data_IF_467842614823
#
_entry.id   IF_467842614823
#
_cell.length_a   1.000
_cell.length_b   1.000
_cell.length_c   1.000
_cell.angle_alpha   90.00
_cell.angle_beta   90.00
_cell.angle_gamma   90.00
#
_symmetry.space_group_name_H-M   'P 1'
#
loop_
_entity.id
_entity.type
_entity.pdbx_description
1 polymer ?
#
# COMPACT_ATOMS: atom_id res chain seq x y z
N UNK A 1 35.72 -32.70 43.52
CA UNK A 1 35.25 -33.02 42.13
C UNK A 1 34.04 -33.19 41.72
N UNK A 2 33.18 -34.18 41.63
CA UNK A 2 31.95 -34.27 41.76
C UNK A 2 30.64 -33.13 42.45
N UNK A 3 30.86 -32.66 43.27
CA UNK A 3 29.93 -31.39 44.16
C UNK A 3 30.20 -30.26 43.03
N UNK A 4 31.57 -29.85 42.28
CA UNK A 4 31.44 -29.14 41.50
C UNK A 4 30.46 -29.05 40.24
N UNK A 5 30.58 -30.16 39.71
CA UNK A 5 30.07 -30.37 38.33
C UNK A 5 28.61 -30.31 38.23
N UNK A 6 27.77 -31.51 39.72
CA UNK A 6 26.56 -31.06 40.30
C UNK A 6 26.03 -29.74 40.01
N UNK A 7 26.85 -28.49 40.57
CA UNK A 7 26.63 -27.26 40.60
C UNK A 7 26.45 -26.82 39.19
N UNK A 8 27.32 -26.73 38.41
CA UNK A 8 27.52 -26.53 37.10
C UNK A 8 26.48 -26.59 36.22
N UNK A 9 25.77 -28.57 36.37
CA UNK A 9 24.84 -28.68 35.80
C UNK A 9 23.49 -28.34 36.02
N UNK A 10 23.23 -28.05 37.72
CA UNK A 10 22.41 -27.30 37.71
C UNK A 10 22.24 -25.65 37.30
N UNK A 11 22.83 -25.15 37.22
CA UNK A 11 23.06 -23.64 36.50
C UNK A 11 22.31 -23.36 35.06
N UNK A 12 23.24 -24.81 34.56
CA UNK A 12 22.89 -25.05 32.75
C UNK A 12 21.07 -25.08 32.41
N UNK A 13 20.90 -25.85 33.68
CA UNK A 13 19.16 -26.04 33.33
C UNK A 13 18.38 -24.65 33.72
N UNK A 14 18.60 -23.89 34.52
CA UNK A 14 17.74 -22.48 34.78
C UNK A 14 18.00 -21.57 33.88
N UNK A 15 18.99 -21.84 32.66
CA UNK A 15 19.36 -20.56 31.67
C UNK A 15 18.10 -20.82 30.20
N UNK A 16 17.23 -22.29 30.55
CA UNK A 16 16.50 -22.42 29.44
C UNK A 16 14.37 -21.89 29.58
N UNK A 17 14.18 -21.62 30.71
CA UNK A 17 13.25 -21.45 30.68
C UNK A 17 13.45 -19.65 30.57
N UNK A 18 13.12 -19.55 28.90
CA UNK A 18 12.78 -18.22 28.31
C UNK A 18 11.51 -18.46 28.05
N UNK A 19 10.46 -17.85 29.27
CA UNK A 19 9.43 -17.74 28.85
C UNK A 19 9.21 -17.11 27.53
N UNK A 20 8.77 -17.61 26.02
CA UNK A 20 8.05 -16.92 25.50
C UNK A 20 6.49 -17.08 25.93
N UNK A 21 6.23 -15.91 26.06
CA UNK A 21 4.89 -15.21 25.89
C UNK A 21 4.39 -15.51 24.86
N UNK A 22 3.80 -16.46 24.44
CA UNK A 22 2.66 -16.54 23.55
C UNK A 22 1.99 -15.68 23.03
N UNK A 23 2.21 -14.36 21.88
CA UNK A 23 1.38 -13.40 21.65
C UNK A 23 0.17 -13.36 22.23
N UNK A 24 -0.56 -12.98 22.47
CA UNK A 24 -2.07 -12.66 22.92
C UNK A 24 -2.40 -12.65 21.71
N UNK A 25 -3.06 -13.71 20.96
CA UNK A 25 -4.00 -13.78 19.57
C UNK A 25 -5.59 -13.47 19.51
N UNK A 26 -5.80 -13.20 21.01
CA UNK A 26 -6.69 -12.40 21.14
C UNK A 26 -6.79 -11.21 21.04
N UNK A 27 -5.98 -10.23 21.14
CA UNK A 27 -5.56 -9.45 20.59
C UNK A 27 -4.95 -9.04 19.43
N UNK A 28 -5.00 -10.01 17.96
CA UNK A 28 -5.07 -9.83 16.67
C UNK A 28 -6.82 -9.80 16.44
N UNK A 29 -7.62 -8.59 16.75
CA UNK A 29 -8.58 -8.25 16.09
C UNK A 29 -8.76 -8.57 14.73
N UNK A 30 -9.55 -8.31 14.29
CA UNK A 30 -9.96 -8.63 12.75
C UNK A 30 -9.43 -7.32 12.32
N UNK A 31 -8.14 -6.82 12.42
CA UNK A 31 -7.69 -5.86 11.72
C UNK A 31 -7.26 -5.90 10.61
N UNK A 32 -7.00 -4.98 10.13
CA UNK A 32 -6.44 -4.33 8.61
C UNK A 32 -4.95 -4.64 8.65
N UNK A 33 -4.44 -5.08 7.87
CA UNK A 33 -2.91 -5.09 6.98
C UNK A 33 -2.41 -4.05 6.11
N UNK A 34 -1.61 -3.02 6.84
CA UNK A 34 -0.99 -2.09 6.15
C UNK A 34 0.61 -2.55 5.27
N UNK A 35 0.85 -2.58 4.29
CA UNK A 35 2.02 -2.44 3.81
C UNK A 35 1.95 -1.24 2.92
N UNK A 36 3.30 -1.00 3.33
CA UNK A 36 3.93 0.40 2.42
C UNK A 36 5.35 0.12 1.63
N UNK A 37 5.54 0.34 0.38
CA UNK A 37 6.81 0.30 0.06
C UNK A 37 6.96 2.09 -1.29
N UNK A 38 8.12 1.77 -1.14
CA UNK A 38 8.47 3.47 -2.19
C UNK A 38 10.30 3.54 -2.76
N UNK A 39 9.83 4.10 -4.01
CA UNK A 39 11.21 3.91 -4.35
C UNK A 39 12.40 4.98 -3.12
N UNK A 40 13.63 4.39 -2.99
CA UNK A 40 14.39 4.83 -2.11
C UNK A 40 15.10 6.30 -2.94
N UNK A 41 15.13 5.81 -4.19
CA UNK A 41 15.86 7.31 -5.14
C UNK A 41 14.96 8.57 -5.40
N UNK A 42 14.21 8.33 -4.83
CA UNK A 42 13.05 9.72 -4.69
C UNK A 42 13.09 10.89 -3.86
N UNK A 43 13.00 11.49 -3.89
CA UNK A 43 13.09 12.77 -3.39
C UNK A 43 12.19 13.67 -3.15
N UNK A 44 10.76 13.07 -1.92
CA UNK A 44 9.73 13.12 -1.91
C UNK A 44 9.54 14.93 -1.46
N UNK A 45 10.33 15.22 -0.91
CA UNK A 45 10.58 16.92 -0.63
C UNK A 45 10.44 17.82 -2.44
N UNK A 46 10.42 17.09 -2.92
CA UNK A 46 10.96 17.77 -4.48
C UNK A 46 9.70 18.20 -4.75
N UNK A 47 8.63 17.66 -4.63
CA UNK A 47 7.49 17.70 -5.28
C UNK A 47 6.75 18.63 -4.58
N UNK A 48 5.81 19.65 -5.53
CA UNK A 48 5.04 20.57 -4.32
C UNK A 48 3.54 20.26 -4.41
N UNK A 49 3.04 19.94 -5.73
CA UNK A 49 1.72 19.37 -5.86
C UNK A 49 1.09 17.92 -6.03
N UNK A 50 -0.20 17.73 -5.92
CA UNK A 50 -1.17 16.34 -6.52
C UNK A 50 -2.23 16.37 -6.85
N UNK A 51 -2.51 16.01 -8.05
CA UNK A 51 -3.26 15.35 -8.60
C UNK A 51 -4.23 14.03 -7.87
N UNK A 52 -5.97 13.86 -7.88
CA UNK A 52 -6.22 12.80 -7.22
C UNK A 52 -7.15 12.35 -8.67
N UNK A 53 -7.00 11.22 -8.85
CA UNK A 53 -8.03 10.46 -9.82
C UNK A 53 -9.17 9.98 -8.98
N UNK A 54 -10.26 11.12 -9.28
CA UNK A 54 -11.65 11.08 -8.30
C UNK A 54 -12.47 10.28 -8.39
N UNK A 55 -11.99 8.78 -8.97
CA UNK A 55 -12.36 7.40 -8.98
C UNK A 55 -12.04 6.39 -8.36
N UNK A 56 -11.73 4.91 -8.07
CA UNK A 56 -11.57 4.05 -7.52
C UNK A 56 -11.42 3.18 -8.57
N UNK A 57 -10.73 2.68 -9.25
CA UNK A 57 -10.64 1.52 -10.04
C UNK A 57 -11.02 0.46 -9.10
N UNK A 58 -11.35 -0.63 -9.98
CA UNK A 58 -12.00 -2.28 -9.45
C UNK A 58 -11.26 -3.00 -10.45
N UNK A 59 -10.44 -4.09 -9.74
CA UNK A 59 -9.19 -4.47 -10.42
C UNK A 59 -10.27 -6.51 -10.51
N UNK A 60 -10.87 -7.12 -11.29
CA UNK A 60 -11.71 -7.86 -11.30
C UNK A 60 -11.77 -8.80 -12.37
N UNK A 61 -12.58 -9.22 -12.40
CA UNK A 61 -12.53 -10.58 -13.53
C UNK A 61 -13.18 -9.60 -14.77
N UNK A 62 -13.09 -8.66 -15.04
CA UNK A 62 -13.92 -8.03 -16.28
C UNK A 62 -12.54 -7.68 -17.30
N UNK A 63 -12.75 -7.44 -18.62
CA UNK A 63 -12.04 -7.30 -19.70
C UNK A 63 -12.07 -5.77 -19.97
N UNK A 64 -12.85 -4.82 -19.11
CA UNK A 64 -13.48 -3.97 -19.40
C UNK A 64 -13.11 -2.88 -18.02
N UNK A 65 -12.21 -1.56 -18.23
CA UNK A 65 -12.29 -0.92 -16.83
C UNK A 65 -13.66 -0.35 -15.92
N UNK A 66 -13.78 -0.77 -15.01
CA UNK A 66 -14.60 -0.37 -13.88
C UNK A 66 -14.18 0.27 -13.16
N UNK A 67 -14.91 1.13 -12.40
CA UNK A 67 -14.86 2.29 -11.43
C UNK A 67 -16.02 2.24 -10.35
N UNK A 68 -15.26 2.75 -9.04
CA UNK A 68 -15.96 2.73 -8.33
C UNK A 68 -16.70 4.20 -7.92
N UNK A 69 -17.67 4.83 -7.79
CA UNK A 69 -18.03 6.15 -8.05
C UNK A 69 -19.34 6.40 -7.29
N UNK A 70 -18.93 6.39 -6.12
CA UNK A 70 -20.32 6.57 -5.10
C UNK A 70 -19.56 7.05 -3.05
N UNK A 71 -20.94 7.50 -2.53
CA UNK A 71 -20.44 8.28 -1.62
C UNK A 71 -19.30 7.71 -0.88
N UNK A 72 -19.06 6.47 -0.48
CA UNK A 72 -18.04 5.97 0.00
C UNK A 72 -16.84 5.69 -0.60
N UNK A 73 -16.97 5.87 -1.73
CA UNK A 73 -15.52 6.12 -2.22
C UNK A 73 -14.76 7.33 -2.96
N UNK A 74 -15.51 8.11 -2.81
CA UNK A 74 -15.37 9.55 -2.68
C UNK A 74 -14.83 10.04 -1.13
N UNK A 75 -15.20 9.26 0.22
CA UNK A 75 -14.68 9.43 1.33
C UNK A 75 -13.54 8.98 1.73
N UNK A 76 -13.17 7.46 0.86
CA UNK A 76 -12.10 6.76 0.72
C UNK A 76 -11.04 7.72 0.40
N UNK A 77 -10.81 8.55 -0.99
CA UNK A 77 -10.36 9.67 -1.59
C UNK A 77 -10.02 10.38 -1.01
N UNK A 78 -11.20 11.16 -0.28
CA UNK A 78 -11.03 12.35 0.56
C UNK A 78 -10.06 12.07 1.50
N UNK A 79 -10.39 10.87 2.00
CA UNK A 79 -8.93 10.67 3.32
C UNK A 79 -7.39 10.69 2.85
N UNK A 80 -7.28 10.17 1.40
CA UNK A 80 -6.41 10.44 0.88
C UNK A 80 -5.75 11.32 0.87
N UNK A 81 -6.76 12.52 0.11
CA UNK A 81 -6.06 14.01 -0.07
C UNK A 81 -5.96 14.74 1.34
N UNK A 82 -6.72 14.49 2.24
CA UNK A 82 -6.02 14.68 3.45
C UNK A 82 -5.00 14.50 4.10
N UNK A 83 -4.75 13.09 4.03
CA UNK A 83 -3.19 12.96 4.29
C UNK A 83 -2.04 13.60 3.75
N UNK A 84 -2.53 13.57 2.37
CA UNK A 84 -1.35 14.19 0.95
C UNK A 84 -1.37 15.49 1.80
N UNK A 85 -2.50 16.71 1.95
CA UNK A 85 -2.33 18.13 2.34
C UNK A 85 -1.87 17.77 3.72
N UNK A 86 -1.92 16.97 4.89
CA UNK A 86 -1.63 16.94 6.34
C UNK A 86 0.51 16.71 6.01
N UNK A 87 0.82 16.16 4.98
CA UNK A 87 2.05 15.82 4.66
C UNK A 87 2.42 17.17 4.11
N UNK A 88 1.94 18.14 3.34
CA UNK A 88 2.18 19.34 2.43
C UNK A 88 2.01 19.59 1.34
N UNK A 89 1.21 18.70 0.88
CA UNK A 89 1.32 18.56 -0.63
C UNK A 89 0.35 19.43 -0.84
N UNK A 90 0.31 20.16 -2.35
CA UNK A 90 -1.03 20.88 -2.47
C UNK A 90 -1.98 20.68 -3.43
N UNK A 91 -2.98 20.15 -3.65
CA UNK A 91 -4.03 19.72 -4.63
C UNK A 91 -4.12 20.30 -5.42
N UNK A 92 -3.89 20.15 -6.68
CA UNK A 92 -4.31 20.72 -8.20
C UNK A 92 -5.62 20.37 -9.24
N UNK A 93 -6.17 20.76 -9.86
CA UNK A 93 -7.51 19.95 -10.75
C UNK A 93 -6.90 19.61 -11.60
N UNK A 94 -5.64 19.94 -12.77
CA UNK A 94 -5.87 19.34 -13.33
C UNK A 94 -4.10 18.78 -13.53
N UNK A 95 -4.45 17.56 -13.95
CA UNK A 95 -3.01 16.43 -13.80
C UNK A 95 -2.00 16.96 -14.56
N UNK A 96 -1.74 17.79 -15.18
CA UNK A 96 -0.53 18.12 -15.99
C UNK A 96 0.20 19.34 -15.14
N UNK A 97 -0.66 19.72 -14.39
CA UNK A 97 -0.04 21.02 -13.02
C UNK A 97 0.36 19.81 -11.91
N UNK A 98 0.09 18.90 -11.95
CA UNK A 98 0.80 17.96 -10.96
C UNK A 98 2.37 17.35 -10.77
N UNK A 99 2.66 17.51 -9.86
CA UNK A 99 4.36 17.06 -10.00
C UNK A 99 3.54 15.16 -9.42
N UNK A 100 2.90 15.01 -8.70
CA UNK A 100 2.73 13.16 -8.92
C UNK A 100 1.30 13.09 -8.38
N UNK A 101 0.44 12.47 -9.06
CA UNK A 101 -0.94 12.09 -9.49
C UNK A 101 -1.24 10.77 -8.51
N UNK A 102 -2.29 10.81 -7.07
CA UNK A 102 -2.57 9.81 -6.74
C UNK A 102 -3.54 8.90 -7.62
N UNK A 103 -3.24 7.32 -7.60
CA UNK A 103 -4.25 6.50 -8.60
C UNK A 103 -4.67 5.73 -7.30
N UNK A 104 -6.28 5.28 -6.69
CA UNK A 104 -6.56 4.15 -6.57
C UNK A 104 -7.24 3.16 -6.90
N UNK A 105 -6.64 1.86 -6.50
CA UNK A 105 -7.76 0.65 -6.65
C UNK A 105 -7.99 -0.29 -5.67
N UNK A 106 -9.16 -0.81 -6.13
CA UNK A 106 -9.98 -1.59 -5.38
C UNK A 106 -9.63 -3.18 -5.61
N UNK A 107 -9.77 -4.10 -5.14
CA UNK A 107 -9.48 -5.90 -5.38
C UNK A 107 -10.49 -6.45 -5.06
N UNK A 108 -11.66 -6.50 -6.21
CA UNK A 108 -12.90 -6.87 -5.98
C UNK A 108 -12.53 -8.56 -5.89
N UNK A 109 -11.35 -9.09 -6.50
CA UNK A 109 -11.80 -11.30 -6.56
C UNK A 109 -9.85 -11.50 -6.06
N UNK A 110 -9.49 -12.13 -4.98
CA UNK A 110 -8.50 -12.64 -5.25
C UNK A 110 -7.86 -13.30 -6.39
N UNK A 111 -6.61 -12.64 -6.17
CA UNK A 111 -5.26 -12.71 -7.03
C UNK A 111 -4.27 -13.56 -6.05
N UNK A 112 -3.31 -14.00 -6.41
CA UNK A 112 -2.26 -14.73 -6.07
C UNK A 112 -1.10 -14.40 -6.42
N UNK A 113 -0.44 -13.11 -6.13
CA UNK A 113 1.08 -12.85 -6.66
C UNK A 113 1.88 -13.02 -5.92
N UNK A 114 2.78 -13.70 -6.30
CA UNK A 114 3.83 -14.20 -5.35
C UNK A 114 5.17 -13.40 -5.09
N UNK A 115 5.80 -12.61 -5.93
CA UNK A 115 7.28 -12.38 -6.52
C UNK A 115 6.76 -11.16 -7.33
N UNK A 116 7.28 -9.51 -7.43
CA UNK A 116 7.45 -9.31 -8.49
C UNK A 116 8.88 -8.02 -7.90
N UNK A 117 9.96 -8.05 -9.53
CA UNK A 117 10.98 -7.28 -9.42
C UNK A 117 10.85 -5.93 -10.08
N UNK A 118 11.66 -5.50 -10.59
CA UNK A 118 11.15 -3.74 -11.04
C UNK A 118 10.79 -4.27 -11.98
N UNK A 119 9.17 -3.48 -12.36
CA UNK A 119 8.61 -3.57 -13.96
C UNK A 119 7.17 -3.54 -13.62
N UNK A 120 6.01 -3.59 -14.88
CA UNK A 120 5.36 -3.55 -15.01
C UNK A 120 4.58 -4.94 -14.72
N UNK A 121 3.47 -5.04 -13.09
CA UNK A 121 2.98 -6.04 -13.46
C UNK A 121 1.33 -6.32 -13.70
N UNK A 122 1.19 -4.75 -13.94
CA UNK A 122 0.08 -4.94 -14.80
C UNK A 122 -0.45 -5.26 -15.82
N UNK A 123 0.43 -5.29 -16.82
CA UNK A 123 0.86 -5.95 -18.08
C UNK A 123 -0.62 -6.81 -18.42
N UNK A 124 -1.30 -7.28 -17.38
CA UNK A 124 -2.30 -8.65 -17.40
C UNK A 124 -3.31 -8.11 -17.69
N UNK A 125 -3.61 -6.77 -17.56
CA UNK A 125 -5.28 -6.17 -16.74
C UNK A 125 -5.70 -5.51 -17.47
N UNK A 126 -6.51 -5.92 -18.20
CA UNK A 126 -7.25 -4.95 -19.75
C UNK A 126 -8.15 -3.78 -18.86
N UNK A 127 -7.92 -2.40 -19.01
CA UNK A 127 -8.68 -1.57 -18.35
C UNK A 127 -7.62 -0.69 -17.38
N UNK A 128 -6.22 -1.27 -16.92
CA UNK A 128 -5.49 0.09 -16.46
C UNK A 128 -4.65 0.65 -17.47
N UNK A 129 -5.31 0.59 -18.64
CA UNK A 129 -4.43 1.29 -19.49
C UNK A 129 -5.46 2.32 -20.22
N UNK A 130 -6.30 3.10 -19.59
CA UNK A 130 -7.04 3.88 -19.81
C UNK A 130 -6.51 5.60 -19.78
N UNK A 131 -5.61 5.53 -19.52
CA UNK A 131 -4.84 6.99 -19.40
C UNK A 131 -3.57 6.71 -20.45
N UNK A 132 -4.71 7.54 -21.54
CA UNK A 132 -3.61 7.16 -22.96
C UNK A 132 -2.36 6.23 -23.47
N UNK A 133 -2.84 4.95 -22.72
CA UNK A 133 -1.89 4.10 -23.30
C UNK A 133 -0.75 3.81 -22.30
N UNK A 134 -0.37 4.54 -21.49
CA UNK A 134 0.69 4.73 -20.52
C UNK A 134 0.31 3.61 -19.21
N UNK A 135 1.24 2.69 -18.95
CA UNK A 135 1.65 1.40 -17.52
C UNK A 135 2.53 1.84 -16.69
N UNK A 136 2.05 1.39 -15.40
CA UNK A 136 2.89 1.74 -14.42
C UNK A 136 4.32 0.94 -14.71
N UNK A 137 5.08 1.94 -13.55
CA UNK A 137 6.30 1.25 -13.41
C UNK A 137 6.90 1.18 -12.06
N UNK A 138 7.11 0.14 -11.58
CA UNK A 138 7.76 -0.13 -10.30
C UNK A 138 9.62 0.16 -10.39
N UNK A 139 9.97 0.61 -9.76
CA UNK A 139 11.45 1.04 -9.64
C UNK A 139 11.83 0.27 -8.80
N UNK A 140 11.04 -0.79 -7.64
CA UNK A 140 11.42 -1.33 -7.06
C UNK A 140 10.67 -2.84 -6.81
N UNK A 141 11.13 -3.60 -6.09
CA UNK A 141 10.50 -4.94 -5.66
C UNK A 141 9.51 -5.17 -4.74
N UNK A 142 8.57 -5.86 -5.22
CA UNK A 142 7.52 -5.86 -3.63
C UNK A 142 6.87 -7.69 -3.69
N UNK A 143 6.40 -8.21 -2.60
CA UNK A 143 5.43 -9.09 -2.41
C UNK A 143 4.21 -9.61 -2.38
N UNK A 144 3.11 -9.58 -2.64
CA UNK A 144 2.01 -9.36 -2.39
C UNK A 144 1.31 -10.32 -2.21
N UNK A 145 0.15 -11.15 -1.75
CA UNK A 145 -0.89 -11.86 -1.47
C UNK A 145 -2.23 -10.85 -2.02
N UNK A 146 -2.74 -10.72 -3.01
CA UNK A 146 -4.01 -9.79 -3.09
C UNK A 146 -5.06 -10.55 -2.65
N UNK A 147 -5.83 -10.04 -1.98
CA UNK A 147 -7.22 -10.25 -0.99
C UNK A 147 -8.69 -10.13 -1.82
N UNK A 148 -9.49 -10.05 -1.66
CA UNK A 148 -10.94 -9.49 -1.93
C UNK A 148 -11.37 -8.49 -0.85
N UNK A 149 -11.31 -7.21 -1.03
CA UNK A 149 -11.35 -5.87 -0.64
C UNK A 149 -10.35 -5.25 0.38
N UNK A 150 -9.37 -5.64 -0.70
CA UNK A 150 -8.07 -4.67 -0.37
C UNK A 150 -8.35 -3.09 -1.44
N UNK A 151 -7.08 -2.32 -0.69
CA UNK A 151 -7.46 -0.93 -1.70
C UNK A 151 -5.77 -0.63 -1.53
N UNK A 152 -5.11 -0.29 -2.73
CA UNK A 152 -4.37 -0.07 -3.36
C UNK A 152 -3.99 1.79 -3.64
N UNK A 153 -3.57 2.10 -2.84
CA UNK A 153 -3.02 3.63 -3.54
C UNK A 153 -1.79 3.70 -3.31
N UNK A 154 -1.47 4.34 -5.00
CA UNK A 154 -0.32 4.87 -5.44
C UNK A 154 -0.24 6.51 -5.66
N UNK A 155 1.18 6.51 -5.62
CA UNK A 155 1.64 7.98 -5.74
C UNK A 155 2.71 7.68 -7.16
N UNK A 156 2.31 8.44 -8.18
CA UNK A 156 2.57 8.46 -9.42
C UNK A 156 3.85 9.67 -10.03
N UNK A 157 5.06 9.45 -10.03
CA UNK A 157 5.96 10.52 -10.66
C UNK A 157 5.53 11.12 -12.28
N UNK A 158 4.88 12.12 -12.51
CA UNK A 158 4.87 12.85 -13.83
C UNK A 158 5.75 12.74 -14.73
N UNK A 159 7.16 13.28 -14.31
CA UNK A 159 8.50 13.74 -14.41
C UNK A 159 9.28 12.87 -14.71
N UNK A 160 9.20 11.64 -13.79
CA UNK A 160 10.62 10.92 -13.80
C UNK A 160 10.90 9.81 -14.73
N UNK A 161 12.18 9.88 -15.07
CA UNK A 161 12.37 9.25 -16.71
C UNK A 161 12.08 7.88 -16.36
N UNK A 162 11.30 6.88 -17.08
CA UNK A 162 11.02 5.70 -17.41
C UNK A 162 12.30 4.99 -17.80
N UNK A 163 12.18 3.45 -17.81
CA UNK A 163 13.23 2.93 -18.63
C UNK A 163 12.75 2.30 -19.78
N UNK A 164 11.05 2.77 -19.84
CA UNK A 164 10.35 2.47 -21.21
C UNK A 164 9.43 3.64 -21.39
N UNK A 165 9.65 4.00 -22.42
CA UNK A 165 9.04 5.12 -22.71
C UNK A 165 7.12 5.56 -23.04
N UNK A 166 6.45 4.30 -22.58
CA UNK A 166 5.19 4.39 -22.01
C UNK A 166 4.53 3.96 -20.86
N UNK A 167 5.64 4.29 -19.51
CA UNK A 167 5.58 3.97 -18.41
C UNK A 167 5.79 5.22 -17.11
N UNK A 168 4.46 5.72 -16.74
CA UNK A 168 5.07 6.34 -15.50
C UNK A 168 5.67 5.38 -14.00
N UNK A 169 5.97 6.67 -13.63
CA UNK A 169 6.55 5.98 -12.48
C UNK A 169 6.15 5.68 -11.07
N UNK A 170 5.82 4.86 -10.37
CA UNK A 170 5.42 4.67 -9.03
C UNK A 170 6.37 4.76 -8.23
N UNK A 171 6.31 6.14 -7.45
CA UNK A 171 7.27 6.21 -6.52
C UNK A 171 6.60 5.74 -4.86
N UNK A 172 5.44 5.55 -4.54
CA UNK A 172 5.21 5.23 -3.46
C UNK A 172 3.99 4.34 -3.82
N UNK A 173 3.73 3.41 -2.94
CA UNK A 173 2.83 2.75 -2.44
C UNK A 173 2.31 1.83 -1.63
N UNK A 174 0.49 1.91 -1.19
CA UNK A 174 0.13 1.65 -0.02
C UNK A 174 -0.60 0.14 -0.79
N UNK A 175 -0.38 -0.64 0.27
CA UNK A 175 -1.18 -1.94 -0.12
C UNK A 175 -2.05 -1.99 1.36
N UNK A 176 -3.76 -1.98 1.47
CA UNK A 176 -4.19 -2.28 2.58
C UNK A 176 -5.11 -3.26 2.42
N UNK A 177 -5.24 -4.10 3.39
CA UNK A 177 -6.59 -5.47 3.14
C UNK A 177 -6.61 -5.62 4.31
N UNK A 178 -8.09 -6.75 4.59
CA UNK A 178 -8.83 -6.64 6.25
C UNK A 178 -9.57 -5.83 5.89
N UNK A 179 -10.27 -5.30 4.75
CA UNK A 179 -11.14 -4.26 5.16
C UNK A 179 -12.66 -4.97 5.07
N UNK A 180 -12.81 -5.68 4.11
CA UNK A 180 -14.33 -6.42 4.60
C UNK A 180 -14.69 -6.72 6.03
N UNK A 181 -16.30 -6.59 6.96
CA UNK A 181 -16.84 -6.70 7.35
C UNK A 181 -18.22 -7.78 6.76
N UNK A 182 -17.76 -8.92 6.93
CA UNK A 182 -18.65 -10.02 6.16
C UNK A 182 -18.31 -9.42 4.88
N UNK A 183 -19.45 -9.22 4.09
CA UNK A 183 -19.16 -8.80 2.36
C UNK A 183 -19.37 -7.38 2.17
N UNK A 184 -19.25 -6.75 3.07
CA UNK A 184 -19.23 -5.19 3.08
C UNK A 184 -17.92 -4.34 3.25
N UNK A 185 -17.45 -3.74 2.60
CA UNK A 185 -16.25 -2.56 3.02
C UNK A 185 -16.47 -2.07 4.52
N UNK A 186 -15.70 -2.18 5.14
CA UNK A 186 -15.73 -1.40 6.99
C UNK A 186 -15.14 0.06 6.30
N UNK A 187 -15.60 1.46 6.23
CA UNK A 187 -15.17 2.61 6.03
C UNK A 187 -14.61 3.39 7.35
N UNK A 188 -14.82 2.36 8.77
CA UNK A 188 -14.09 2.75 10.04
C UNK A 188 -12.90 2.47 9.52
N UNK A 189 -12.30 0.96 9.37
CA UNK A 189 -11.30 0.33 9.17
C UNK A 189 -10.53 0.72 8.16
N UNK A 190 -10.99 1.28 7.26
CA UNK A 190 -10.30 1.99 5.68
C UNK A 190 -10.15 3.37 5.94
N UNK A 191 -10.62 3.93 6.80
CA UNK A 191 -10.11 5.06 6.99
C UNK A 191 -8.96 5.32 8.53
N UNK A 192 -8.90 4.51 9.51
CA UNK A 192 -7.64 3.91 9.79
C UNK A 192 -6.76 3.15 9.53
N UNK A 193 -6.55 2.45 8.53
CA UNK A 193 -5.60 2.02 7.90
C UNK A 193 -4.66 3.02 6.66
N UNK A 194 -5.32 4.02 6.29
CA UNK A 194 -5.24 4.95 5.08
C UNK A 194 -4.44 5.66 6.50
N UNK A 195 -4.77 6.30 7.32
CA UNK A 195 -3.79 7.27 8.52
C UNK A 195 -2.64 6.36 9.02
N UNK A 196 -2.62 4.83 9.25
CA UNK A 196 -1.72 4.31 9.59
C UNK A 196 -0.35 3.62 8.27
N UNK A 197 -1.16 4.12 6.56
CA UNK A 197 -0.34 4.13 5.82
C UNK A 197 0.46 4.92 5.41
N UNK A 198 0.04 6.69 5.99
CA UNK A 198 1.06 7.92 5.84
C UNK A 198 1.64 7.44 7.34
N UNK A 199 1.18 7.40 8.55
CA UNK A 199 2.25 6.96 9.51
C UNK A 199 3.23 6.60 9.66
N UNK A 200 3.24 5.72 8.91
CA UNK A 200 4.67 4.07 8.46
C UNK A 200 4.94 5.04 7.17
N UNK A 201 5.04 6.07 6.64
CA UNK A 201 5.30 6.57 5.70
C UNK A 201 6.09 7.97 5.52
N UNK A 202 6.61 8.48 6.86
CA UNK A 202 7.20 9.53 7.12
C UNK A 202 7.95 10.57 6.52
N UNK A 203 8.51 9.60 5.48
CA UNK A 203 9.59 10.44 4.53
C UNK A 203 8.40 11.11 3.06
N UNK A 204 7.14 10.87 3.34
CA UNK A 204 6.13 11.90 2.41
C UNK A 204 6.37 13.04 3.25
N UNK A 205 6.72 12.92 4.44
CA UNK A 205 6.37 14.41 4.87
C UNK A 205 7.63 15.56 4.77
N UNK A 206 6.84 16.82 4.53
CA UNK A 206 7.47 17.83 3.76
C UNK A 206 8.30 18.45 4.81
#
# INVERSE_FOLDING_TARGET
>A
MKKLQIISLTALMVLSVSCQKDPDTNRLDNDYIVYTNYDIGTDFKSFGTFHVIDSILIIGNSDKAAYWNNDNSRKIVDAYVIELENAGYTPVEESEEADIILQLSYISNTYYFTSFGPGPWWNSYPGYWNWGGWGWYYPYSFTYSYSTGSIIGELIDTNAPTPQNDKLTVVWNSYICGLLDGNNLSLSRTMAAINQAFKQSPYLTK
#
